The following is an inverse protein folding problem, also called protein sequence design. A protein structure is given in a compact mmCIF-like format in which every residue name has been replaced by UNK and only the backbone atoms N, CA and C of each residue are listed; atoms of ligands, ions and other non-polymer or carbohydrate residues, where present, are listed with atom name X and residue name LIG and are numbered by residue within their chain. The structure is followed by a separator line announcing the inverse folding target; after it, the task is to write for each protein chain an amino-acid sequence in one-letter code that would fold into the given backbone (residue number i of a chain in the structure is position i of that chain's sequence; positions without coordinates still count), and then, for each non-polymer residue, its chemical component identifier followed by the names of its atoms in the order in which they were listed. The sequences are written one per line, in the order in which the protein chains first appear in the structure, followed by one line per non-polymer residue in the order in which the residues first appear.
data_IF_327897839388
#
_entry.id   IF_327897839388
#
_cell.length_a   1.000
_cell.length_b   1.000
_cell.length_c   1.000
_cell.angle_alpha   90.00
_cell.angle_beta   90.00
_cell.angle_gamma   90.00
#
_symmetry.space_group_name_H-M   'P 1'
#
loop_
_entity.id
_entity.type
_entity.pdbx_description
1 polymer ?
#
# COMPACT_ATOMS: atom_id res chain seq x y z
N UNK A 1 30.21 -20.50 -10.40
CA UNK A 1 29.28 -20.65 -9.46
C UNK A 1 27.81 -21.31 -10.49
N UNK A 2 27.35 -21.96 -9.83
CA UNK A 2 26.43 -22.74 -10.64
C UNK A 2 25.06 -21.88 -10.69
N UNK A 3 24.38 -21.38 -11.40
CA UNK A 3 22.86 -21.27 -11.90
C UNK A 3 21.91 -20.57 -10.45
N UNK A 4 21.73 -21.87 -10.06
CA UNK A 4 20.86 -22.30 -8.91
C UNK A 4 21.64 -21.64 -7.18
N UNK A 5 22.87 -21.45 -7.53
CA UNK A 5 24.12 -21.15 -6.81
C UNK A 5 23.55 -19.62 -6.23
N UNK A 6 23.37 -18.86 -7.26
CA UNK A 6 23.39 -17.44 -7.57
C UNK A 6 22.55 -16.82 -7.35
N UNK A 7 20.99 -17.81 -7.93
CA UNK A 7 19.56 -17.54 -7.39
C UNK A 7 19.58 -17.21 -5.93
N UNK A 8 20.05 -18.53 -5.27
CA UNK A 8 20.11 -18.59 -3.66
C UNK A 8 20.88 -17.30 -3.10
N UNK A 9 22.29 -16.67 -3.63
CA UNK A 9 22.71 -16.04 -3.21
C UNK A 9 21.99 -14.23 -3.54
N UNK A 10 21.15 -14.31 -4.54
CA UNK A 10 20.75 -12.60 -4.83
C UNK A 10 19.48 -12.93 -3.95
N UNK A 11 18.69 -13.85 -3.71
CA UNK A 11 17.59 -13.73 -2.84
C UNK A 11 17.95 -13.56 -1.34
N UNK A 12 19.24 -14.57 -1.15
CA UNK A 12 20.24 -13.77 0.34
C UNK A 12 19.98 -12.27 0.36
N UNK A 13 20.83 -12.00 -0.61
CA UNK A 13 21.04 -10.23 -0.37
C UNK A 13 19.45 -9.38 -0.44
N UNK A 14 18.55 -9.59 -1.23
CA UNK A 14 17.42 -9.24 -0.81
C UNK A 14 16.70 -9.36 0.09
N UNK A 15 16.90 -10.58 0.77
CA UNK A 15 16.46 -10.65 2.19
C UNK A 15 17.18 -9.56 3.13
N UNK A 16 18.10 -9.49 3.11
CA UNK A 16 19.28 -8.67 3.55
C UNK A 16 18.67 -7.45 4.09
N UNK A 17 19.14 -6.92 2.60
CA UNK A 17 19.63 -5.71 2.33
C UNK A 17 17.92 -4.77 1.87
N UNK A 18 16.80 -5.54 1.66
CA UNK A 18 15.68 -5.44 1.25
C UNK A 18 15.48 -4.16 -0.17
N UNK A 19 16.65 -4.55 -0.87
CA UNK A 19 17.15 -3.93 -2.27
C UNK A 19 18.79 -4.76 -3.18
N UNK A 20 18.30 -5.03 -4.23
CA UNK A 20 19.29 -5.37 -4.79
C UNK A 20 20.30 -4.44 -6.09
N UNK A 21 21.15 -4.05 -6.25
CA UNK A 21 21.47 -3.15 -7.50
C UNK A 21 22.52 -4.05 -8.54
N UNK A 22 22.36 -4.20 -9.63
CA UNK A 22 23.33 -4.91 -10.25
C UNK A 22 24.80 -4.79 -10.69
N UNK A 23 25.19 -3.70 -10.67
CA UNK A 23 26.52 -3.16 -10.30
C UNK A 23 27.16 -3.99 -9.04
N UNK A 24 26.51 -4.07 -7.85
CA UNK A 24 27.10 -4.08 -6.70
C UNK A 24 26.72 -6.03 -6.60
N UNK A 25 25.65 -7.05 -7.12
CA UNK A 25 25.39 -8.41 -7.55
C UNK A 25 26.72 -8.30 -8.17
N UNK A 26 26.95 -8.00 -9.70
CA UNK A 26 27.80 -8.35 -10.43
C UNK A 26 29.31 -8.34 -9.79
N UNK A 27 29.67 -7.22 -9.16
CA UNK A 27 31.20 -7.31 -7.96
C UNK A 27 31.43 -8.64 -7.19
N UNK A 28 29.59 -8.78 -6.30
CA UNK A 28 29.96 -10.17 -5.67
C UNK A 28 30.02 -11.26 -5.82
N UNK A 29 29.06 -11.77 -6.85
CA UNK A 29 28.87 -12.80 -7.66
C UNK A 29 29.60 -13.35 -8.69
N UNK A 30 30.68 -12.50 -8.82
CA UNK A 30 31.81 -12.40 -9.97
C UNK A 30 31.64 -12.29 -11.20
N UNK A 31 30.49 -12.11 -11.95
CA UNK A 31 29.85 -12.32 -13.08
C UNK A 31 29.27 -11.12 -13.74
N UNK A 32 29.35 -11.12 -14.96
CA UNK A 32 28.79 -9.94 -15.65
C UNK A 32 27.49 -8.84 -15.29
N UNK A 33 27.21 -7.55 -15.12
CA UNK A 33 25.82 -7.49 -15.02
C UNK A 33 24.53 -7.93 -16.14
N UNK A 34 25.23 -7.87 -17.59
CA UNK A 34 23.75 -8.68 -17.94
C UNK A 34 23.69 -10.44 -17.12
N UNK A 35 24.60 -11.25 -17.01
CA UNK A 35 24.35 -12.01 -16.41
C UNK A 35 23.34 -11.83 -15.38
N UNK A 36 23.51 -11.24 -14.17
CA UNK A 36 23.01 -10.66 -13.11
C UNK A 36 21.28 -10.35 -13.68
N UNK A 37 21.39 -9.64 -14.60
CA UNK A 37 19.94 -8.75 -15.52
C UNK A 37 19.21 -10.62 -15.60
N UNK A 38 19.68 -11.05 -16.61
CA UNK A 38 18.93 -12.42 -16.74
C UNK A 38 18.75 -13.14 -15.63
N UNK A 39 19.47 -13.28 -14.54
CA UNK A 39 18.92 -14.08 -13.34
C UNK A 39 17.67 -13.47 -12.87
N UNK A 40 17.89 -12.09 -12.66
CA UNK A 40 16.99 -11.49 -11.77
C UNK A 40 15.94 -11.26 -12.87
N UNK A 41 15.91 -11.12 -14.26
CA UNK A 41 14.84 -11.73 -14.66
C UNK A 41 13.63 -12.69 -14.70
N UNK A 42 15.00 -13.71 -14.27
CA UNK A 42 14.49 -15.33 -14.29
C UNK A 42 13.31 -15.35 -12.96
N UNK A 43 13.91 -15.35 -11.83
CA UNK A 43 13.33 -14.60 -10.79
C UNK A 43 12.18 -14.03 -10.52
N UNK A 44 11.80 -13.12 -11.58
CA UNK A 44 11.12 -11.51 -11.04
C UNK A 44 10.15 -12.66 -12.18
N UNK A 45 10.02 -13.43 -13.35
CA UNK A 45 9.38 -14.74 -13.68
C UNK A 45 8.80 -15.31 -13.11
N UNK A 46 9.35 -15.87 -11.84
CA UNK A 46 9.26 -16.77 -10.90
C UNK A 46 8.55 -16.49 -9.99
N UNK A 47 8.12 -14.88 -9.31
CA UNK A 47 7.71 -14.13 -8.61
C UNK A 47 7.99 -14.16 -7.25
N UNK A 48 9.61 -14.77 -6.98
CA UNK A 48 10.65 -14.47 -5.93
C UNK A 48 10.83 -13.07 -5.86
N UNK A 49 11.44 -12.05 -6.60
CA UNK A 49 11.68 -10.78 -6.44
C UNK A 49 11.19 -9.72 -7.65
N UNK A 50 11.16 -8.33 -7.47
CA UNK A 50 10.55 -7.74 -8.35
C UNK A 50 11.35 -6.70 -9.01
N UNK A 51 12.15 -7.01 -10.33
CA UNK A 51 12.47 -6.43 -11.11
C UNK A 51 12.44 -4.90 -11.10
N UNK A 52 13.00 -4.05 -11.46
CA UNK A 52 13.80 -2.59 -11.23
C UNK A 52 14.43 -1.95 -11.71
N UNK A 53 14.46 -0.53 -12.20
CA UNK A 53 15.16 -0.37 -12.95
C UNK A 53 16.70 -0.04 -11.88
N UNK A 54 18.12 -0.89 -12.45
CA UNK A 54 19.14 -0.75 -11.71
C UNK A 54 19.50 -2.41 -11.24
N UNK A 55 18.36 -3.12 -10.71
CA UNK A 55 18.47 -3.82 -9.70
C UNK A 55 17.08 -5.02 -9.80
N UNK A 56 16.60 -5.10 -8.45
CA UNK A 56 15.48 -5.93 -7.71
C UNK A 56 14.94 -5.68 -5.99
N UNK A 57 14.03 -5.34 -6.17
CA UNK A 57 13.18 -5.41 -5.23
C UNK A 57 12.12 -6.52 -4.85
N UNK A 58 12.09 -6.61 -3.14
CA UNK A 58 11.21 -8.09 -2.49
C UNK A 58 9.70 -7.93 -2.71
N UNK A 59 8.89 -8.93 -2.55
CA UNK A 59 7.32 -8.54 -2.75
C UNK A 59 7.51 -7.94 -1.47
N UNK A 60 6.14 -7.16 -1.11
CA UNK A 60 5.71 -7.09 0.44
C UNK A 60 5.50 -8.03 0.99
N UNK A 61 6.10 -8.37 2.20
CA UNK A 61 5.68 -9.64 3.11
C UNK A 61 3.68 -9.72 3.80
N UNK A 62 3.72 -10.77 3.91
CA UNK A 62 2.38 -11.33 4.11
C UNK A 62 1.23 -11.29 3.38
N UNK A 63 0.30 -12.06 3.43
CA UNK A 63 -0.96 -12.34 2.70
C UNK A 63 -1.48 -11.98 2.00
N UNK A 64 -1.79 -12.27 0.90
CA UNK A 64 -3.15 -11.72 -0.22
C UNK A 64 -3.88 -11.32 0.32
N UNK A 65 -4.47 -12.61 0.30
CA UNK A 65 -6.23 -12.87 0.43
C UNK A 65 -6.25 -11.93 1.68
N UNK A 66 -8.05 -10.99 1.78
CA UNK A 66 -8.22 -10.22 2.68
C UNK A 66 -8.82 -10.46 3.87
N UNK A 67 -8.92 -12.07 3.90
CA UNK A 67 -9.38 -13.03 5.38
C UNK A 67 -8.47 -13.09 6.00
N UNK A 68 -7.04 -12.92 5.52
CA UNK A 68 -5.41 -13.89 6.10
C UNK A 68 -5.24 -12.72 6.57
N UNK A 69 -5.14 -11.77 5.75
CA UNK A 69 -4.78 -10.22 6.13
C UNK A 69 -5.26 -9.44 7.67
N UNK A 70 -6.80 -9.63 7.94
CA UNK A 70 -7.49 -9.61 9.19
C UNK A 70 -6.53 -9.71 10.56
N UNK A 71 -6.05 -11.05 10.30
CA UNK A 71 -5.10 -11.41 11.69
C UNK A 71 -3.73 -11.43 11.75
N UNK A 72 -3.23 -10.68 10.47
CA UNK A 72 -1.78 -10.10 10.40
C UNK A 72 -1.60 -8.82 11.14
N UNK A 73 -1.07 -8.86 11.65
CA UNK A 73 0.06 -7.38 12.00
C UNK A 73 -1.53 -6.58 12.69
N UNK A 74 -1.94 -7.11 13.58
CA UNK A 74 -3.16 -6.23 14.34
C UNK A 74 -2.68 -5.41 15.02
N UNK A 75 -1.85 -5.39 16.09
CA UNK A 75 -1.28 -4.40 17.00
C UNK A 75 -1.32 -3.34 16.14
N UNK A 76 -0.06 -3.60 15.29
CA UNK A 76 -0.03 -2.27 14.12
C UNK A 76 -0.80 -1.62 13.40
N UNK A 77 -1.33 -2.10 13.57
CA UNK A 77 -2.73 -1.84 12.33
C UNK A 77 -3.88 -0.81 13.25
N UNK A 78 -3.57 -1.14 14.55
CA UNK A 78 -4.68 -0.58 15.97
C UNK A 78 -3.54 1.10 15.68
N UNK A 79 -2.44 0.74 16.20
CA UNK A 79 -1.39 2.00 16.20
C UNK A 79 -1.67 2.82 14.95
N UNK A 80 -1.70 2.58 14.04
CA UNK A 80 -1.37 3.41 12.63
C UNK A 80 -3.32 3.60 12.50
N UNK A 81 -4.01 3.28 12.97
CA UNK A 81 -5.63 3.52 13.45
C UNK A 81 -6.22 4.47 14.20
N UNK A 82 -5.14 4.47 15.67
CA UNK A 82 -5.52 5.65 16.18
C UNK A 82 -4.63 6.92 16.19
N UNK A 83 -3.72 6.80 14.80
CA UNK A 83 -3.03 8.22 14.53
C UNK A 83 -4.25 8.72 13.43
N UNK A 84 -4.69 7.59 12.52
CA UNK A 84 -5.44 7.99 11.42
C UNK A 84 -6.83 9.09 11.87
N UNK A 85 -7.40 8.46 12.55
CA UNK A 85 -8.45 9.12 13.10
C UNK A 85 -8.48 10.42 14.25
N UNK A 86 -6.93 10.63 14.30
CA UNK A 86 -6.44 11.93 15.14
C UNK A 86 -6.78 12.50 14.08
N UNK A 87 -6.49 12.62 12.92
CA UNK A 87 -6.69 13.81 11.52
C UNK A 87 -7.89 14.59 11.24
N UNK A 88 -9.26 13.37 11.72
CA UNK A 88 -10.14 13.32 11.10
C UNK A 88 -10.58 14.76 11.86
N UNK A 89 -11.92 15.26 11.22
CA UNK A 89 -12.63 16.42 12.01
C UNK A 89 -14.19 16.24 11.95
N UNK A 90 -15.04 16.85 12.76
CA UNK A 90 -16.45 16.64 12.62
C UNK A 90 -16.88 17.55 11.07
N UNK A 91 -17.96 16.91 10.56
CA UNK A 91 -18.43 16.97 9.29
C UNK A 91 -17.49 16.92 7.77
N UNK A 92 -16.37 16.01 7.90
CA UNK A 92 -15.39 16.28 6.97
C UNK A 92 -16.04 15.14 6.01
N UNK A 93 -15.68 14.90 4.64
CA UNK A 93 -15.94 13.98 3.56
C UNK A 93 -14.42 12.93 3.65
N UNK A 94 -14.61 11.82 4.15
CA UNK A 94 -12.98 10.99 4.20
C UNK A 94 -13.79 9.83 3.31
N UNK A 95 -12.55 9.32 2.46
CA UNK A 95 -12.42 8.05 1.40
C UNK A 95 -11.70 7.02 2.61
N UNK A 96 -12.76 6.47 2.86
CA UNK A 96 -11.72 4.90 3.35
C UNK A 96 -11.82 3.81 2.20
N UNK A 97 -10.28 3.77 1.97
CA UNK A 97 -9.81 2.50 1.27
C UNK A 97 -9.93 1.02 1.68
N UNK A 98 -9.93 0.32 1.14
CA UNK A 98 -9.80 -1.31 1.28
C UNK A 98 -8.72 -1.88 1.74
N UNK A 99 -8.81 -2.97 2.59
CA UNK A 99 -8.39 -3.86 3.09
C UNK A 99 -7.88 -3.52 4.52
N UNK A 100 -7.81 -4.27 5.68
CA UNK A 100 -7.31 -4.42 6.90
C UNK A 100 -7.18 -2.95 7.51
N UNK A 101 -5.86 -2.46 7.29
CA UNK A 101 -5.83 -0.95 7.84
C UNK A 101 -6.76 -0.29 7.33
N UNK A 102 -7.48 -0.17 6.53
CA UNK A 102 -8.70 0.99 6.84
C UNK A 102 -9.45 0.34 7.61
N UNK A 103 -10.47 -0.62 7.30
CA UNK A 103 -11.18 -1.16 8.13
C UNK A 103 -11.03 -1.34 9.75
N UNK A 104 -9.31 -0.92 9.95
CA UNK A 104 -8.92 -0.55 11.85
C UNK A 104 -8.90 0.74 11.60
N UNK A 105 -8.87 1.64 10.55
CA UNK A 105 -9.42 3.01 10.67
C UNK A 105 -11.31 3.15 11.03
N UNK A 106 -11.92 2.38 10.25
CA UNK A 106 -13.07 2.66 10.52
C UNK A 106 -13.77 2.04 11.91
N UNK A 107 -12.77 0.83 12.33
CA UNK A 107 -13.69 0.69 13.41
C UNK A 107 -13.39 1.44 15.08
N UNK A 108 -11.95 2.25 14.30
CA UNK A 108 -11.79 3.54 15.86
C UNK A 108 -12.03 4.62 15.52
N UNK A 109 -13.03 4.79 14.00
CA UNK A 109 -13.61 5.98 14.10
C UNK A 109 -14.74 6.09 15.68
N UNK A 110 -14.17 7.58 16.17
CA UNK A 110 -15.03 8.11 17.55
C UNK A 110 -16.94 8.10 17.38
N UNK A 111 -17.08 7.93 18.16
CA UNK A 111 -18.92 7.87 17.97
C UNK A 111 -19.31 9.81 18.53
N UNK A 112 -20.06 10.34 17.29
CA UNK A 112 -20.51 11.10 17.65
C UNK A 112 -19.46 12.45 16.65
N UNK A 113 -18.72 11.72 15.88
CA UNK A 113 -17.77 12.31 14.94
C UNK A 113 -18.90 13.43 13.41
N UNK A 114 -19.36 12.43 13.50
CA UNK A 114 -20.51 13.21 12.02
C UNK A 114 -19.77 13.41 11.13
N UNK A 115 -19.04 12.53 10.39
CA UNK A 115 -18.65 12.48 9.16
C UNK A 115 -19.26 11.79 8.05
N UNK A 116 -19.05 12.16 6.67
CA UNK A 116 -19.24 11.31 5.66
C UNK A 116 -18.06 9.95 5.37
N UNK A 117 -18.66 8.96 4.90
CA UNK A 117 -17.72 8.34 5.11
C UNK A 117 -17.73 7.53 3.43
N UNK A 118 -16.63 7.46 2.52
CA UNK A 118 -16.76 6.95 1.05
C UNK A 118 -16.09 5.91 1.14
N UNK A 119 -16.89 5.31 0.26
CA UNK A 119 -15.70 3.49 0.22
C UNK A 119 -16.42 2.67 -0.62
N UNK A 120 -15.62 2.07 -1.81
CA UNK A 120 -15.88 0.72 -2.18
C UNK A 120 -15.74 -0.67 -1.39
N UNK A 121 -15.22 -0.51 -0.29
CA UNK A 121 -14.64 -1.96 0.22
C UNK A 121 -15.98 -2.17 1.14
N UNK A 122 -16.66 -3.66 1.09
CA UNK A 122 -17.36 -4.36 1.63
C UNK A 122 -17.36 -4.65 3.14
N UNK A 123 -16.43 -4.74 3.53
CA UNK A 123 -16.13 -4.81 5.09
C UNK A 123 -16.16 -3.46 5.93
N UNK A 124 -15.98 -2.23 5.22
CA UNK A 124 -15.81 -1.01 5.24
C UNK A 124 -17.57 -0.88 6.32
N UNK A 125 -18.25 -1.07 4.89
CA UNK A 125 -19.68 -0.66 4.91
C UNK A 125 -20.74 -1.49 6.21
N UNK A 126 -20.18 -3.01 5.98
CA UNK A 126 -20.47 -3.89 7.02
C UNK A 126 -20.24 -3.65 8.57
N UNK A 127 -19.16 -3.12 8.79
CA UNK A 127 -18.91 -2.79 10.28
C UNK A 127 -19.38 -0.58 10.51
N UNK A 128 -19.94 -0.29 9.62
CA UNK A 128 -20.36 0.76 9.83
C UNK A 128 -21.95 0.89 9.75
N UNK A 129 -22.35 0.12 8.96
CA UNK A 129 -24.04 0.08 8.77
C UNK A 129 -25.08 0.47 10.12
N UNK A 130 -24.54 -0.30 11.50
CA UNK A 130 -25.06 0.55 12.44
C UNK A 130 -24.89 1.80 13.05
N UNK A 131 -23.96 2.61 12.39
CA UNK A 131 -23.06 3.76 13.12
C UNK A 131 -23.74 5.28 12.29
N UNK A 132 -25.29 5.51 12.91
CA UNK A 132 -26.14 6.55 12.86
C UNK A 132 -25.26 7.66 12.73
N UNK A 133 -24.47 7.86 13.10
CA UNK A 133 -23.87 8.95 13.51
C UNK A 133 -22.60 9.64 12.22
N UNK A 134 -22.37 8.11 11.10
CA UNK A 134 -21.41 8.44 9.82
C UNK A 134 -22.94 8.40 8.84
N UNK A 135 -22.50 8.97 7.91
CA UNK A 135 -23.29 9.05 6.33
C UNK A 135 -21.91 8.27 5.68
N UNK A 136 -23.07 6.85 5.04
CA UNK A 136 -22.43 6.07 4.29
C UNK A 136 -22.58 6.13 2.97
N UNK A 137 -21.27 6.74 1.80
CA UNK A 137 -21.73 6.19 0.29
C UNK A 137 -20.94 5.20 -0.05
N UNK A 138 -21.32 4.23 -0.84
CA UNK A 138 -21.41 3.05 -1.46
C UNK A 138 -20.51 2.79 -2.69
N UNK A 139 -19.85 2.89 -3.24
CA UNK A 139 -19.22 2.61 -4.71
C UNK A 139 -19.62 1.53 -5.25
N UNK A 140 -20.54 1.36 -6.02
CA UNK A 140 -20.97 -0.18 -6.51
C UNK A 140 -19.63 -0.41 -7.45
N UNK A 141 -20.28 -1.08 -8.38
CA UNK A 141 -19.30 -1.88 -9.37
C UNK A 141 -19.28 -3.34 -9.77
N UNK A 142 -18.28 -3.98 -10.08
CA UNK A 142 -17.75 -5.12 -10.20
C UNK A 142 -16.95 -5.72 -9.55
N UNK A 143 -17.21 -6.74 -8.25
CA UNK A 143 -16.84 -7.37 -7.43
C UNK A 143 -15.71 -8.30 -7.65
N UNK A 144 -14.76 -7.58 -6.70
CA UNK A 144 -13.14 -8.27 -6.71
C UNK A 144 -13.46 -9.06 -5.61
N UNK A 145 -13.08 -10.40 -5.56
CA UNK A 145 -13.55 -10.89 -4.31
C UNK A 145 -12.46 -11.30 -3.44
N UNK A 146 -10.81 -11.00 -3.71
CA UNK A 146 -10.05 -11.39 -3.19
C UNK A 146 -9.92 -10.15 -2.14
N UNK A 147 -10.47 -9.08 -2.65
CA UNK A 147 -10.07 -7.70 -1.56
C UNK A 147 -11.35 -7.68 -1.48
N UNK A 148 -12.92 -8.20 -1.37
CA UNK A 148 -13.97 -7.79 -0.83
C UNK A 148 -14.40 -6.48 -1.27
N UNK A 149 -14.05 -5.86 -2.44
CA UNK A 149 -13.96 -4.67 -3.09
C UNK A 149 -15.17 -4.58 -4.46
N UNK A 150 -15.38 -3.10 -4.36
CA UNK A 150 -15.86 -2.97 -6.21
C UNK A 150 -14.80 -2.83 -6.74
N UNK A 151 -14.79 -2.47 -8.40
CA UNK A 151 -13.90 -2.20 -9.62
C UNK A 151 -14.97 -1.89 -10.15
N UNK A 152 -13.68 -1.05 -11.33
CA UNK A 152 -14.54 -1.19 -12.89
C UNK A 152 -14.62 0.96 -13.11
N UNK A 153 -15.38 0.33 -14.24
CA UNK A 153 -15.42 2.18 -15.09
C UNK A 153 -16.52 2.84 -13.91
N UNK A 154 -17.83 2.05 -13.64
CA UNK A 154 -18.70 2.76 -12.58
C UNK A 154 -18.22 2.94 -11.16
N UNK A 155 -17.20 1.96 -10.84
CA UNK A 155 -16.34 2.62 -9.26
C UNK A 155 -15.52 4.19 -9.22
N UNK A 156 -15.00 3.57 -10.79
CA UNK A 156 -13.58 4.83 -11.20
C UNK A 156 -14.79 6.38 -11.17
N UNK A 157 -15.67 6.60 -11.93
CA UNK A 157 -16.30 7.27 -12.63
C UNK A 157 -17.47 7.97 -10.73
N UNK A 158 -18.19 7.32 -9.79
CA UNK A 158 -18.54 7.28 -8.93
C UNK A 158 -17.63 8.70 -7.79
N UNK A 159 -16.54 8.03 -7.93
CA UNK A 159 -15.27 8.40 -7.31
C UNK A 159 -14.39 9.70 -8.06
N UNK A 160 -14.70 10.28 -9.46
CA UNK A 160 -14.52 11.14 -9.63
C UNK A 160 -15.18 12.42 -9.41
N UNK A 161 -16.74 12.00 -8.85
CA UNK A 161 -17.77 12.99 -9.18
C UNK A 161 -17.63 13.54 -7.48
N UNK A 162 -16.93 12.80 -6.49
CA UNK A 162 -16.83 13.05 -5.24
C UNK A 162 -15.67 14.27 -5.12
N UNK A 163 -16.14 15.17 -4.02
CA UNK A 163 -14.74 16.08 -3.19
C UNK A 163 -14.58 15.75 -1.76
N UNK A 164 -13.38 14.83 -1.69
CA UNK A 164 -13.18 14.32 -0.72
C UNK A 164 -12.17 15.43 0.63
N UNK A 165 -12.57 15.34 1.68
CA UNK A 165 -11.26 16.75 2.53
C UNK A 165 -9.94 15.12 2.69
N UNK A 166 -9.87 13.96 3.48
CA UNK A 166 -9.19 12.85 3.77
C UNK A 166 -9.25 11.36 2.84
N UNK A 167 -8.12 11.25 2.28
CA UNK A 167 -8.22 9.44 2.15
C UNK A 167 -7.00 9.24 2.91
N UNK A 168 -7.69 8.06 2.99
CA UNK A 168 -6.81 6.98 3.85
C UNK A 168 -6.45 5.78 2.72
N UNK A 169 -5.21 5.48 2.00
CA UNK A 169 -5.03 4.84 1.36
C UNK A 169 -4.13 3.78 2.00
N UNK A 170 -4.55 1.99 1.83
CA UNK A 170 -4.68 1.23 1.80
C UNK A 170 -3.60 0.71 0.95
N UNK A 171 -2.01 0.13 1.51
CA UNK A 171 -0.87 0.18 0.45
C UNK A 171 -0.57 -1.29 0.47
N UNK A 172 0.04 -1.75 -0.35
CA UNK A 172 0.71 -3.04 -0.16
C UNK A 172 1.95 -3.20 -0.70
N UNK A 173 2.85 -2.33 -1.29
CA UNK A 173 3.71 -1.65 -1.14
C UNK A 173 4.19 -0.21 -1.32
N UNK A 174 5.20 0.06 -0.85
CA UNK A 174 5.90 1.49 -0.89
C UNK A 174 7.91 1.40 -0.99
N UNK A 175 8.03 2.06 -2.46
CA UNK A 175 9.50 2.18 -2.68
C UNK A 175 9.47 4.27 -3.18
N UNK A 176 10.72 4.48 -3.21
CA UNK A 176 10.82 5.89 -2.48
C UNK A 176 11.04 6.41 -4.06
N UNK A 177 11.51 5.58 -5.36
CA UNK A 177 11.88 5.70 -6.33
C UNK A 177 10.36 5.05 -7.11
N UNK A 178 9.57 3.95 -7.17
CA UNK A 178 8.31 3.82 -7.71
C UNK A 178 7.14 4.34 -6.73
N UNK A 179 7.44 4.96 -5.74
CA UNK A 179 5.92 5.61 -5.26
C UNK A 179 5.18 4.26 -4.70
N UNK A 180 4.12 4.17 -4.38
CA UNK A 180 3.01 3.26 -4.03
C UNK A 180 2.37 2.49 -5.33
N UNK A 181 2.67 1.20 -4.86
CA UNK A 181 2.18 -0.18 -5.93
C UNK A 181 1.54 -1.08 -4.96
N UNK A 182 0.51 -1.83 -6.19
CA UNK A 182 -0.36 -2.71 -6.14
C UNK A 182 -0.30 -4.06 -6.77
N UNK A 183 -1.07 -5.27 -6.41
CA UNK A 183 -1.49 -6.11 -6.71
C UNK A 183 -1.82 -6.30 -8.73
N UNK A 184 -3.32 -5.38 -8.28
CA UNK A 184 -4.25 -5.49 -9.27
C UNK A 184 -4.78 -4.30 -9.68
N UNK A 185 -4.25 -4.65 -11.44
CA UNK A 185 -4.41 -3.46 -12.10
C UNK A 185 -5.55 -2.93 -12.03
N UNK A 186 -7.26 -3.33 -11.94
CA UNK A 186 -8.21 -2.68 -11.48
C UNK A 186 -8.40 -1.75 -10.18
N UNK A 187 -7.92 -2.64 -9.24
CA UNK A 187 -7.89 -1.88 -7.92
C UNK A 187 -7.04 -0.75 -7.86
N UNK A 188 -5.68 -0.43 -8.62
CA UNK A 188 -5.20 0.62 -8.56
C UNK A 188 -5.54 1.61 -9.59
N UNK A 189 -6.51 1.22 -10.28
CA UNK A 189 -6.73 2.13 -11.44
C UNK A 189 -8.20 3.04 -10.34
N UNK A 190 -8.86 2.21 -9.56
CA UNK A 190 -10.19 3.02 -8.55
C UNK A 190 -9.14 3.49 -7.53
N UNK A 191 -7.99 3.20 -6.77
CA UNK A 191 -7.36 4.31 -5.90
C UNK A 191 -6.83 5.57 -6.38
N UNK A 192 -5.96 5.15 -7.71
CA UNK A 192 -5.90 6.53 -8.81
C UNK A 192 -7.12 7.32 -8.82
N UNK A 193 -8.35 7.06 -9.03
CA UNK A 193 -9.52 8.23 -8.69
C UNK A 193 -9.76 8.43 -7.41
N UNK A 194 -9.41 7.97 -6.59
CA UNK A 194 -9.57 8.62 -4.99
C UNK A 194 -8.90 9.47 -4.47
N UNK A 195 -7.45 9.30 -4.96
CA UNK A 195 -6.52 9.86 -4.97
C UNK A 195 -6.68 11.36 -5.74
N UNK A 196 -7.22 11.42 -6.94
CA UNK A 196 -7.76 12.58 -7.72
C UNK A 196 -9.02 13.35 -6.83
N UNK A 197 -9.56 12.68 -6.21
CA UNK A 197 -10.44 13.24 -6.12
C UNK A 197 -10.81 13.60 -4.38
N UNK A 198 -9.59 13.38 -3.92
CA UNK A 198 -9.13 14.16 -2.21
C UNK A 198 -7.74 14.97 -1.84
N UNK A 199 -8.61 15.88 -1.22
CA UNK A 199 -7.74 17.01 -0.99
C UNK A 199 -6.27 16.26 0.17
N UNK A 200 -6.21 15.94 0.60
CA UNK A 200 -4.85 15.05 1.62
C UNK A 200 -5.17 13.39 1.61
N UNK A 201 -4.09 12.82 1.10
CA UNK A 201 -3.90 11.25 1.09
C UNK A 201 -2.87 11.02 2.20
N UNK A 202 -3.52 9.99 2.63
CA UNK A 202 -2.29 9.20 3.74
C UNK A 202 -2.32 7.85 3.75
N UNK A 203 -1.34 7.60 3.33
CA UNK A 203 -0.59 6.16 3.61
C UNK A 203 -1.02 5.54 4.86
N UNK A 204 -1.56 4.28 4.81
CA UNK A 204 -1.70 3.40 5.87
C UNK A 204 -0.34 2.19 5.93
N UNK A 205 0.52 2.14 6.68
CA UNK A 205 1.47 1.56 5.69
C UNK A 205 2.45 0.72 7.29
N UNK A 206 2.08 -0.17 7.41
CA UNK A 206 3.20 -0.89 8.62
C UNK A 206 4.83 -0.87 7.59
N UNK A 207 6.06 -0.86 8.54
CA UNK A 207 7.40 -0.40 8.40
C UNK A 207 7.43 -1.83 7.28
N UNK A 208 7.70 -2.82 7.12
CA UNK A 208 8.02 -4.20 6.52
C UNK A 208 7.21 -4.13 5.04
N UNK A 209 5.64 -2.76 4.33
CA UNK A 209 5.68 -2.52 3.50
C UNK A 209 6.82 -1.76 2.41
N UNK A 210 7.57 -1.15 3.30
CA UNK A 210 8.43 -0.05 2.28
C UNK A 210 9.66 -0.72 1.73
N UNK A 211 10.30 -0.43 1.10
CA UNK A 211 11.49 -0.68 -0.18
C UNK A 211 10.61 -2.17 -0.40
N UNK A 212 9.27 -2.05 -0.79
CA UNK A 212 8.75 -3.50 -1.57
C UNK A 212 8.25 -2.67 -2.98
N UNK A 213 7.98 -3.76 -3.86
CA UNK A 213 7.28 -3.03 -4.97
C UNK A 213 6.67 -4.45 -5.70
N UNK A 214 5.34 -4.19 -6.27
CA UNK A 214 4.26 -4.60 -6.62
C UNK A 214 4.21 -4.04 -8.22
N UNK A 215 3.32 -5.25 -9.16
CA UNK A 215 3.70 -5.13 -10.94
C UNK A 215 2.53 -3.63 -10.92
N UNK A 216 1.97 -2.85 -10.44
CA UNK A 216 1.29 -1.90 -10.94
C UNK A 216 0.92 -0.96 -10.16
N UNK A 217 1.51 0.66 -10.63
CA UNK A 217 1.29 1.63 -10.11
C UNK A 217 0.49 2.19 -9.62
N UNK A 218 -0.02 3.13 -8.27
CA UNK A 218 -1.01 3.61 -7.91
C UNK A 218 -0.53 5.21 -8.22
N UNK A 219 0.54 5.90 -7.14
CA UNK A 219 1.13 6.97 -7.45
C UNK A 219 2.64 7.37 -6.99
N UNK A 220 3.46 8.19 -7.66
CA UNK A 220 4.84 8.69 -6.51
C UNK A 220 3.92 9.42 -5.34
N UNK A 221 5.24 9.61 -4.77
CA UNK A 221 5.21 9.70 -2.84
C UNK A 221 4.88 11.26 -3.25
N UNK A 222 5.08 11.83 -3.90
CA UNK A 222 4.50 13.54 -4.06
C UNK A 222 3.09 13.70 -3.90
N UNK A 223 2.28 12.61 -4.27
CA UNK A 223 1.17 12.64 -4.14
C UNK A 223 0.56 12.42 -3.03
N UNK A 224 1.00 11.95 -2.03
CA UNK A 224 0.58 11.89 -0.52
C UNK A 224 1.29 12.59 0.22
N UNK A 225 -0.13 13.50 1.29
CA UNK A 225 0.26 14.21 2.35
C UNK A 225 1.15 13.64 3.44
N UNK A 226 1.13 12.06 3.79
CA UNK A 226 1.93 11.76 4.99
C UNK A 226 1.67 10.20 4.76
N UNK A 227 2.65 9.71 5.34
CA UNK A 227 2.60 8.23 5.67
C UNK A 227 2.21 7.99 6.76
N UNK A 228 1.29 7.25 7.41
CA UNK A 228 0.88 6.82 8.96
C UNK A 228 1.20 5.56 9.16
N UNK A 229 2.29 5.29 10.34
CA UNK A 229 2.67 3.77 10.80
C UNK A 229 2.81 3.59 11.68
N UNK A 230 3.07 2.36 12.20
CA UNK A 230 3.11 2.15 13.44
C UNK A 230 4.57 2.40 14.39
N UNK A 231 5.24 2.45 13.39
CA UNK A 231 7.21 2.61 14.09
C UNK A 231 7.46 3.89 13.46
N UNK A 232 7.27 5.24 13.34
CA UNK A 232 7.66 6.36 12.55
C UNK A 232 9.27 6.40 12.49
N UNK A 233 10.09 5.80 14.03
CA UNK A 233 11.33 6.01 14.16
C UNK A 233 11.92 5.20 13.70
N UNK A 234 11.60 3.67 12.68
CA UNK A 234 12.36 3.00 12.14
C UNK A 234 13.38 3.61 11.16
N UNK A 235 14.59 2.44 11.26
CA UNK A 235 15.52 3.01 10.14
C UNK A 235 15.52 3.18 8.95
N UNK A 236 14.15 1.86 8.74
CA UNK A 236 13.28 2.47 6.99
C UNK A 236 13.13 4.15 7.18
N UNK A 237 12.44 4.17 7.81
CA UNK A 237 11.45 5.60 7.59
C UNK A 237 12.12 6.81 7.55
N UNK A 238 13.64 6.39 8.42
CA UNK A 238 14.64 7.57 7.89
C UNK A 238 14.96 8.16 6.73
N UNK A 239 15.21 7.52 5.69
CA UNK A 239 15.23 7.58 4.40
C UNK A 239 14.28 8.47 3.81
N UNK A 240 12.86 7.79 4.17
CA UNK A 240 11.87 8.35 3.60
C UNK A 240 11.53 10.14 4.02
N UNK A 241 12.02 10.42 5.43
CA UNK A 241 11.82 11.62 6.39
C UNK A 241 13.01 12.30 5.43
N UNK A 242 14.45 11.92 5.15
CA UNK A 242 15.26 12.64 4.95
C UNK A 242 14.75 12.76 2.76
N UNK A 243 13.68 12.69 2.36
CA UNK A 243 12.87 12.58 1.12
C UNK A 243 11.82 13.48 1.16
N UNK A 244 11.88 13.96 2.47
CA UNK A 244 10.88 14.92 2.52
C UNK A 244 9.30 14.34 2.64
N UNK A 245 9.22 13.25 2.92
CA UNK A 245 8.04 12.28 3.31
C UNK A 245 7.84 12.70 4.62
N UNK A 246 5.95 13.62 4.68
CA UNK A 246 5.86 13.33 6.39
C UNK A 246 5.57 12.08 6.91
N UNK A 247 6.27 11.68 7.99
CA UNK A 247 5.66 10.51 8.80
C UNK A 247 5.00 10.37 10.00
N UNK A 248 3.42 10.01 10.29
CA UNK A 248 3.06 10.21 10.69
C UNK A 248 3.06 9.26 11.92
#
# INVERSE_FOLDING_TARGET
MLKEERFQQILQYLQKDNKVVLSDLSRVLKVSEDTVRRDIKELSAQKLLKEVRGGALPHAPGPVDFKERENYAIRKKQVIAKKAVGLMKKGQVIILDSGTSALAVANAIPKDLNITVVTNSFPVVELLDERKDIEVFFAGGKLHRESLITTGHDTIGFFENIRADLFFLGVCSIDIELGVTGHYYDECAVKRAMIKSSREVFALSTPEKLNTAEAFSICQLVALSGIITSSPESSVMKTYKEAGINIV
#
